data_IF_050716300583
#
_entry.id   IF_050716300583
#
_cell.length_a   1.000
_cell.length_b   1.000
_cell.length_c   1.000
_cell.angle_alpha   90.00
_cell.angle_beta   90.00
_cell.angle_gamma   90.00
#
_symmetry.space_group_name_H-M   'P 1'
#
loop_
_entity.id
_entity.type
_entity.pdbx_description
1 polymer ?
#
# COMPACT_ATOMS: atom_id res chain seq x y z
N UNK A 1 25.04 3.15 15.89
CA UNK A 1 23.73 2.64 16.69
C UNK A 1 22.82 3.05 15.21
N UNK A 2 21.40 1.85 15.13
CA UNK A 2 20.59 1.64 14.15
C UNK A 2 19.84 3.16 14.18
N UNK A 3 20.01 3.77 12.57
CA UNK A 3 18.64 4.65 12.85
C UNK A 3 17.92 4.06 11.60
N UNK A 4 16.47 4.35 12.56
CA UNK A 4 15.31 3.58 11.78
C UNK A 4 15.36 4.22 10.88
N UNK A 5 14.75 3.16 9.64
CA UNK A 5 14.20 3.63 8.37
C UNK A 5 12.86 4.47 8.56
N UNK A 6 13.02 6.07 8.33
CA UNK A 6 11.84 7.23 8.76
C UNK A 6 10.57 6.72 7.29
N UNK A 7 10.94 6.28 6.71
CA UNK A 7 9.48 5.64 5.81
C UNK A 7 8.48 5.30 6.40
N UNK A 8 8.59 3.92 6.85
CA UNK A 8 8.16 2.97 8.28
C UNK A 8 7.43 4.17 8.86
N UNK A 9 8.00 4.84 9.57
CA UNK A 9 7.30 5.71 10.48
C UNK A 9 6.17 6.58 10.00
N UNK A 10 6.13 7.78 9.06
CA UNK A 10 5.60 7.99 8.25
C UNK A 10 3.86 7.11 8.09
N UNK A 11 3.86 5.97 7.77
CA UNK A 11 3.09 5.26 7.58
C UNK A 11 2.18 5.06 8.96
N UNK A 12 3.15 5.06 9.72
CA UNK A 12 2.80 4.41 11.12
C UNK A 12 1.81 5.63 12.03
N UNK A 13 2.17 6.76 11.55
CA UNK A 13 1.88 8.06 11.95
C UNK A 13 0.72 8.16 11.35
N UNK A 14 0.36 8.33 9.93
CA UNK A 14 -0.92 8.14 8.96
C UNK A 14 -1.77 7.16 9.82
N UNK A 15 -1.72 5.87 10.28
CA UNK A 15 -2.72 5.02 10.63
C UNK A 15 -2.69 5.77 12.29
N UNK A 16 -2.32 6.73 12.86
CA UNK A 16 -2.39 7.06 13.97
C UNK A 16 -3.07 8.45 13.95
N UNK A 17 -3.24 8.89 13.28
CA UNK A 17 -3.87 10.10 12.77
C UNK A 17 -5.48 9.81 12.01
N UNK A 18 -5.26 9.03 11.48
CA UNK A 18 -6.56 8.25 11.27
C UNK A 18 -7.41 7.79 12.16
N UNK A 19 -6.43 6.53 13.50
CA UNK A 19 -7.26 6.49 14.69
C UNK A 19 -7.74 7.57 15.40
N UNK A 20 -6.80 8.46 15.41
CA UNK A 20 -7.05 9.60 16.50
C UNK A 20 -8.33 10.84 15.60
N UNK A 21 -8.68 10.91 14.69
CA UNK A 21 -9.37 11.64 13.96
C UNK A 21 -10.79 10.97 13.45
N UNK A 22 -10.45 9.93 13.40
CA UNK A 22 -11.86 8.61 12.42
C UNK A 22 -11.88 7.46 13.04
N UNK A 23 -11.26 7.09 14.11
CA UNK A 23 -11.32 5.54 15.01
C UNK A 23 -12.75 5.16 15.19
N UNK A 24 -14.25 6.11 15.49
CA UNK A 24 -15.07 5.19 15.47
C UNK A 24 -15.81 5.95 14.26
N UNK A 25 -15.27 5.61 12.98
CA UNK A 25 -15.61 5.70 11.88
C UNK A 25 -15.24 4.21 11.18
N UNK A 26 -13.98 3.86 11.39
CA UNK A 26 -13.33 2.67 11.05
C UNK A 26 -13.19 1.59 11.99
N UNK A 27 -13.66 0.69 11.44
CA UNK A 27 -13.40 -0.84 12.28
C UNK A 27 -11.97 -1.55 12.42
N UNK A 28 -11.26 -1.45 10.97
CA UNK A 28 -10.03 -1.65 10.25
C UNK A 28 -9.00 -0.82 10.16
N UNK A 29 -8.01 -0.44 10.74
CA UNK A 29 -6.95 0.79 10.32
C UNK A 29 -5.65 0.26 10.24
N UNK A 30 -4.85 -0.38 8.92
CA UNK A 30 -3.84 -1.22 8.74
C UNK A 30 -2.94 -0.75 7.58
N UNK A 31 -2.25 -1.44 7.46
CA UNK A 31 -0.96 -1.10 6.43
C UNK A 31 -1.51 -2.19 5.18
N UNK A 32 -1.62 -1.98 3.96
CA UNK A 32 -1.54 -2.88 2.92
C UNK A 32 -0.01 -2.78 1.84
N UNK A 33 0.35 -3.59 1.59
CA UNK A 33 1.28 -3.57 0.56
C UNK A 33 0.82 -3.79 -0.82
N UNK A 34 0.80 -2.45 -1.77
CA UNK A 34 0.76 -2.29 -2.94
C UNK A 34 -0.94 -1.78 -3.47
N UNK A 35 -1.20 -2.10 -4.44
CA UNK A 35 -2.63 -2.07 -4.86
C UNK A 35 -3.56 -2.61 -4.28
N UNK A 36 -4.65 -2.25 -3.54
CA UNK A 36 -5.67 -3.12 -3.13
C UNK A 36 -6.74 -3.01 -4.03
N UNK A 37 -6.83 -4.34 -4.54
CA UNK A 37 -8.17 -4.44 -5.75
C UNK A 37 -8.82 -5.59 -5.09
N UNK A 38 -9.89 -6.05 -6.68
CA UNK A 38 -10.54 -7.30 -6.32
C UNK A 38 -9.49 -8.62 -6.06
N UNK A 39 -8.68 -9.08 -6.70
CA UNK A 39 -7.72 -10.14 -6.28
C UNK A 39 -7.22 -9.86 -5.14
N UNK A 40 -6.86 -9.12 -4.27
CA UNK A 40 -6.25 -8.72 -3.02
C UNK A 40 -7.33 -8.88 -2.06
N UNK A 41 -8.55 -8.12 -1.70
CA UNK A 41 -9.73 -8.35 -1.03
C UNK A 41 -9.62 -10.06 -0.25
N UNK A 42 -10.14 -11.01 -0.99
CA UNK A 42 -9.49 -12.04 -0.53
C UNK A 42 -8.26 -12.95 0.06
N UNK A 43 -7.22 -12.23 0.01
CA UNK A 43 -6.22 -12.56 0.45
C UNK A 43 -5.79 -11.88 1.72
N UNK A 44 -6.83 -10.94 2.41
CA UNK A 44 -6.58 -10.07 3.14
C UNK A 44 -8.15 -10.28 4.62
N UNK A 45 -7.73 -10.47 5.63
CA UNK A 45 -9.06 -10.63 6.65
C UNK A 45 -8.73 -9.45 7.41
N UNK A 46 -10.38 -9.06 6.94
CA UNK A 46 -10.38 -7.25 7.75
C UNK A 46 -12.29 -7.35 8.02
N UNK A 47 -12.54 -6.63 9.14
CA UNK A 47 -13.58 -5.98 9.15
C UNK A 47 -14.12 -4.24 8.35
N UNK A 48 -14.85 -4.20 7.84
CA UNK A 48 -15.33 -3.06 7.16
C UNK A 48 -16.16 -2.02 7.98
N UNK A 49 -16.20 -1.32 8.49
CA UNK A 49 -15.46 -0.14 7.32
C UNK A 49 -13.71 -0.37 7.74
N UNK A 50 -13.11 -0.30 6.61
CA UNK A 50 -11.32 -0.70 7.21
C UNK A 50 -10.72 0.43 5.90
N UNK A 51 -9.62 1.06 6.56
CA UNK A 51 -8.82 1.80 5.95
C UNK A 51 -7.08 1.46 5.90
N UNK A 52 -6.97 1.45 4.45
CA UNK A 52 -5.36 0.56 4.53
C UNK A 52 -4.50 1.40 3.77
N UNK A 53 -3.22 2.37 4.72
CA UNK A 53 -2.42 3.10 4.30
C UNK A 53 -1.07 1.98 3.79
N UNK A 54 -0.81 3.11 2.70
CA UNK A 54 0.43 2.26 2.11
C UNK A 54 0.93 3.56 1.27
N UNK A 55 2.81 2.99 0.99
CA UNK A 55 3.64 3.74 0.35
C UNK A 55 3.46 3.78 -1.61
N UNK A 56 2.74 4.33 -2.52
CA UNK A 56 2.61 3.33 -3.79
C UNK A 56 4.38 3.51 -4.38
N UNK A 57 5.49 4.70 -3.44
CA UNK A 57 6.46 5.16 -4.44
C UNK A 57 6.99 5.91 -3.73
N UNK A 58 8.47 6.63 -4.13
CA UNK A 58 9.28 8.12 -3.90
C UNK A 58 9.90 8.02 -5.02
N UNK A 59 10.31 9.35 -4.83
CA UNK A 59 11.31 10.25 -6.35
C UNK A 59 12.16 11.53 -5.38
N UNK A 60 13.31 11.35 -5.38
CA UNK A 60 14.46 12.38 -5.33
C UNK A 60 13.25 13.99 -5.43
N UNK A 61 13.15 14.94 -4.14
CA UNK A 61 12.97 16.28 -5.11
C UNK A 61 13.95 17.31 -4.66
N UNK A 62 14.18 18.33 -5.59
CA UNK A 62 13.38 18.41 -7.42
C UNK A 62 14.09 17.24 -7.74
N UNK A 63 13.38 17.07 -9.07
CA UNK A 63 14.67 16.39 -10.01
C UNK A 63 15.89 16.72 -10.13
N UNK A 64 16.02 17.98 -10.03
CA UNK A 64 17.30 18.99 -10.43
C UNK A 64 17.88 19.19 -9.36
N UNK A 65 17.83 18.29 -8.30
CA UNK A 65 19.15 18.43 -6.67
C UNK A 65 18.92 19.18 -5.74
N UNK A 66 18.13 20.29 -6.16
CA UNK A 66 18.26 21.42 -5.30
C UNK A 66 18.17 20.59 -3.73
N UNK A 67 18.97 21.48 -3.02
CA UNK A 67 19.01 21.31 -1.68
C UNK A 67 18.74 22.18 -0.88
N UNK A 68 17.59 21.74 0.00
CA UNK A 68 16.53 22.54 0.92
C UNK A 68 17.38 22.50 2.02
N UNK A 69 18.35 23.67 2.72
CA UNK A 69 18.66 23.75 3.73
C UNK A 69 19.92 22.50 4.13
N UNK A 70 20.58 21.73 3.47
CA UNK A 70 21.51 21.23 3.23
C UNK A 70 21.07 19.37 3.70
N UNK A 71 19.32 19.23 3.36
CA UNK A 71 19.03 17.72 3.46
C UNK A 71 18.32 17.73 2.30
N UNK A 72 18.51 16.09 1.92
CA UNK A 72 17.63 15.45 0.92
C UNK A 72 16.56 15.44 0.98
N UNK A 73 15.52 16.20 -0.02
CA UNK A 73 13.72 15.83 0.30
C UNK A 73 13.87 15.01 -1.16
N UNK A 74 12.72 13.87 -0.92
CA UNK A 74 11.82 12.53 -1.34
C UNK A 74 10.48 13.06 -1.36
N UNK A 75 10.13 13.35 -2.85
CA UNK A 75 8.83 13.29 -2.89
C UNK A 75 7.66 11.65 -2.90
N UNK A 76 7.03 11.23 -1.80
CA UNK A 76 6.50 10.46 -1.21
C UNK A 76 4.91 9.95 -1.72
N UNK A 77 4.67 9.07 -2.35
CA UNK A 77 3.20 9.08 -2.70
C UNK A 77 2.33 8.19 -1.66
N UNK A 78 1.40 8.60 -0.91
CA UNK A 78 0.95 8.14 -0.36
C UNK A 78 -0.40 7.77 -0.57
N UNK A 79 -1.22 6.80 -0.05
CA UNK A 79 -2.84 6.11 -0.77
C UNK A 79 -2.82 5.69 0.57
N UNK A 80 -4.75 5.87 0.76
CA UNK A 80 -5.42 5.21 1.83
C UNK A 80 -6.47 4.31 0.66
N UNK A 81 -6.41 3.47 1.08
CA UNK A 81 -7.50 2.77 0.49
C UNK A 81 -8.82 2.50 1.58
N UNK A 82 -10.22 3.02 1.19
CA UNK A 82 -11.57 2.76 1.96
C UNK A 82 -12.33 1.88 1.69
N UNK A 83 -12.43 0.76 2.52
CA UNK A 83 -13.35 -0.52 1.76
C UNK A 83 -14.72 -0.15 3.25
N UNK A 84 -15.92 -0.24 2.39
CA UNK A 84 -17.03 -0.39 2.94
C UNK A 84 -17.94 -1.23 2.92
N UNK A 85 -18.79 -1.96 3.39
CA UNK A 85 -20.25 -3.01 3.32
C UNK A 85 -21.37 -2.61 3.48
N UNK A 86 -22.35 -2.64 3.06
CA UNK A 86 -23.75 -2.26 2.86
C UNK A 86 -24.51 -2.94 2.21
N UNK A 87 -25.67 -3.75 2.61
CA UNK A 87 -26.56 -4.22 1.93
C UNK A 87 -27.10 -4.10 0.54
N UNK A 88 -27.46 -2.72 0.33
CA UNK A 88 -27.68 -1.71 -0.84
C UNK A 88 -26.47 -0.93 -1.11
N UNK A 89 -26.30 -1.31 -2.27
CA UNK A 89 -25.00 -0.08 -3.75
C UNK A 89 -25.34 1.08 -2.97
N UNK A 90 -26.52 1.58 -3.19
CA UNK A 90 -26.22 3.29 -3.28
C UNK A 90 -26.22 3.30 -1.84
N UNK A 91 -26.34 2.75 -0.62
CA UNK A 91 -25.86 3.15 0.97
C UNK A 91 -24.20 3.35 0.83
N UNK A 92 -23.38 1.82 1.01
CA UNK A 92 -22.03 1.37 -0.10
C UNK A 92 -21.63 2.60 -0.38
N UNK A 93 -21.64 3.17 -1.51
CA UNK A 93 -21.20 4.16 -2.30
C UNK A 93 -21.16 5.57 -1.07
N UNK A 94 -22.29 5.87 -0.95
CA UNK A 94 -22.73 7.10 -0.01
C UNK A 94 -21.41 6.80 1.35
N UNK A 95 -21.57 5.59 1.80
CA UNK A 95 -20.33 5.67 3.22
C UNK A 95 -19.55 5.51 2.91
N UNK A 96 -19.04 5.53 1.49
CA UNK A 96 -18.01 5.31 1.11
C UNK A 96 -17.19 6.80 0.65
N UNK A 97 -18.14 7.19 0.05
CA UNK A 97 -17.96 9.01 -0.19
C UNK A 97 -17.53 10.14 1.19
N UNK A 98 -18.42 9.62 1.54
CA UNK A 98 -18.83 10.72 2.81
C UNK A 98 -17.35 10.22 4.27
N UNK A 99 -16.98 8.68 3.92
CA UNK A 99 -15.33 8.65 4.93
C UNK A 99 -14.66 8.78 3.78
N UNK A 100 -14.15 8.82 2.67
CA UNK A 100 -13.53 9.50 1.52
C UNK A 100 -13.38 11.25 1.80
N UNK A 101 -14.10 11.80 1.86
CA UNK A 101 -14.37 13.55 2.34
C UNK A 101 -13.55 13.57 3.33
N UNK A 102 -13.85 13.00 4.51
CA UNK A 102 -13.84 13.23 5.90
C UNK A 102 -11.83 13.06 5.63
N UNK A 103 -11.61 11.82 5.49
CA UNK A 103 -10.12 11.25 5.04
C UNK A 103 -9.37 12.62 4.27
N UNK A 104 -9.57 12.93 3.48
CA UNK A 104 -9.24 13.86 2.21
C UNK A 104 -8.62 15.20 2.91
N UNK A 105 -9.85 15.60 3.86
CA UNK A 105 -9.79 16.72 4.55
C UNK A 105 -8.78 17.35 5.55
N UNK A 106 -8.80 15.37 6.42
CA UNK A 106 -8.02 15.29 7.40
C UNK A 106 -6.16 15.51 6.71
N UNK A 107 -6.07 14.61 5.45
CA UNK A 107 -4.66 14.75 5.16
C UNK A 107 -4.52 16.01 4.22
N UNK A 108 -5.60 16.93 4.12
CA UNK A 108 -4.91 17.83 3.20
C UNK A 108 -3.87 18.89 3.86
N UNK A 109 -4.16 19.04 5.86
CA UNK A 109 -3.63 19.78 6.22
C UNK A 109 -2.82 19.06 7.03
N UNK A 110 -2.35 17.72 7.16
CA UNK A 110 -1.76 17.01 7.45
C UNK A 110 -0.35 17.43 7.78
N UNK A 111 0.57 17.53 9.14
CA UNK A 111 1.89 18.04 9.06
C UNK A 111 2.54 17.47 9.96
N UNK A 112 3.36 16.83 9.96
CA UNK A 112 4.25 15.55 10.85
C UNK A 112 5.79 16.04 10.94
N UNK A 113 6.35 16.01 11.29
CA UNK A 113 7.87 16.40 11.83
C UNK A 113 8.81 16.22 10.40
N UNK A 114 8.79 14.62 10.48
CA UNK A 114 9.29 13.69 9.00
C UNK A 114 9.12 14.99 7.55
N UNK A 115 7.83 15.20 7.57
CA UNK A 115 7.38 16.08 6.34
C UNK A 115 7.62 17.09 6.36
N UNK A 116 8.50 17.37 5.54
CA UNK A 116 8.52 19.00 5.08
C UNK A 116 7.87 19.79 4.22
N UNK A 117 7.07 19.44 3.69
CA UNK A 117 5.97 19.69 2.62
C UNK A 117 4.78 19.44 3.45
N UNK A 118 3.50 20.23 2.74
CA UNK A 118 2.28 19.88 3.03
C UNK A 118 1.70 18.97 1.73
N UNK A 119 0.84 17.97 1.69
CA UNK A 119 0.42 17.32 1.36
C UNK A 119 0.04 18.08 -0.24
N UNK A 120 0.25 17.37 -1.49
CA UNK A 120 0.13 18.16 -2.80
C UNK A 120 -0.68 16.60 -3.43
N UNK A 121 -1.47 17.93 -4.44
CA UNK A 121 -2.12 16.94 -5.28
C UNK A 121 -3.31 15.40 -4.97
N UNK A 122 -3.88 16.02 -3.50
CA UNK A 122 -4.54 15.40 -3.03
C UNK A 122 -5.77 15.02 -3.77
N UNK A 123 -6.15 13.34 -4.14
CA UNK A 123 -7.04 12.81 -5.49
C UNK A 123 -7.48 12.10 -4.48
N UNK A 124 -9.10 11.82 -4.52
CA UNK A 124 -9.99 10.72 -4.32
C UNK A 124 -10.56 9.98 -5.05
N UNK A 125 -10.49 8.68 -5.61
CA UNK A 125 -10.76 7.81 -6.74
C UNK A 125 -11.62 6.91 -6.46
N UNK A 126 -13.00 6.65 -6.98
CA UNK A 126 -14.03 5.35 -6.79
C UNK A 126 -13.09 4.36 -7.38
N UNK A 127 -12.84 3.22 -6.81
CA UNK A 127 -12.18 2.10 -8.09
C UNK A 127 -13.12 1.00 -8.08
N UNK A 128 -14.82 1.20 -8.63
CA UNK A 128 -15.50 0.81 -8.36
C UNK A 128 -15.21 -0.27 -9.22
N UNK A 129 -15.22 -1.59 -9.33
CA UNK A 129 -15.34 -3.02 -9.77
C UNK A 129 -16.84 -3.85 -9.70
N UNK A 130 -17.20 -4.34 -10.38
CA UNK A 130 -18.29 -5.32 -10.10
C UNK A 130 -17.85 -6.27 -9.57
N UNK A 131 -17.09 -6.86 -9.87
CA UNK A 131 -16.37 -8.16 -8.97
C UNK A 131 -16.10 -7.76 -7.59
N UNK A 132 -15.91 -6.32 -6.99
CA UNK A 132 -16.41 -6.17 -5.81
C UNK A 132 -17.51 -5.88 -5.58
N UNK A 133 -18.74 -5.46 -6.01
CA UNK A 133 -19.98 -5.09 -5.80
C UNK A 133 -20.63 -6.53 -5.83
N UNK A 134 -20.31 -7.36 -6.18
CA UNK A 134 -20.50 -8.61 -6.00
C UNK A 134 -20.20 -9.32 -4.75
N UNK A 135 -19.36 -8.63 -4.45
CA UNK A 135 -18.95 -8.96 -2.47
C UNK A 135 -19.76 -8.22 -1.46
N UNK A 136 -20.52 -7.23 -1.92
CA UNK A 136 -21.13 -6.36 -1.06
C UNK A 136 -20.16 -5.26 -1.01
N UNK A 137 -18.92 -4.77 -1.70
CA UNK A 137 -18.24 -4.27 -0.98
C UNK A 137 -18.34 -3.05 -2.21
N UNK A 138 -17.53 -1.98 -1.37
CA UNK A 138 -16.97 -0.36 -2.93
C UNK A 138 -15.40 -0.36 -1.95
N UNK A 139 -14.74 -0.08 -2.79
CA UNK A 139 -13.29 0.46 -2.72
C UNK A 139 -12.94 2.12 -3.19
N UNK A 140 -12.91 2.86 -2.16
CA UNK A 140 -12.09 4.39 -2.60
C UNK A 140 -10.47 4.17 -2.55
N UNK A 141 -10.28 4.94 -3.35
CA UNK A 141 -8.65 5.51 -2.58
C UNK A 141 -8.60 7.05 -2.64
N UNK A 142 -7.44 7.33 -1.76
CA UNK A 142 -6.90 8.79 -1.44
C UNK A 142 -5.83 8.48 -1.40
N UNK A 143 -4.84 9.49 -2.51
CA UNK A 143 -3.64 9.48 -2.53
C UNK A 143 -3.29 10.50 -2.86
N UNK A 144 -2.16 11.19 -2.36
CA UNK A 144 -1.52 12.43 -2.43
C UNK A 144 0.50 12.25 -2.64
N UNK A 145 1.10 13.38 -2.93
CA UNK A 145 2.40 13.83 -2.92
C UNK A 145 2.53 14.46 -1.50
N UNK A 146 3.79 14.08 -0.71
CA UNK A 146 4.14 14.53 0.49
C UNK A 146 5.62 14.30 0.65
N UNK A 147 6.49 15.44 0.58
CA UNK A 147 7.70 15.86 0.83
C UNK A 147 8.39 15.43 2.29
N UNK A 148 9.26 14.47 2.53
CA UNK A 148 9.51 13.83 3.40
C UNK A 148 11.27 13.86 3.42
N UNK A 149 11.82 13.85 4.80
CA UNK A 149 13.21 14.10 4.57
C UNK A 149 13.74 12.38 5.36
N UNK A 150 14.33 11.72 4.93
CA UNK A 150 14.70 11.10 4.88
C UNK A 150 16.79 11.11 5.24
N UNK A 151 17.08 11.19 6.15
CA UNK A 151 18.37 11.63 6.69
C UNK A 151 18.87 10.87 6.63
N UNK A 152 20.31 10.91 6.48
CA UNK A 152 21.57 9.86 6.21
C UNK A 152 21.63 8.85 5.75
N UNK A 153 22.94 8.24 5.22
CA UNK A 153 22.81 7.16 4.54
C UNK A 153 22.76 5.74 5.05
N UNK A 154 21.39 4.97 4.90
CA UNK A 154 21.37 3.63 5.69
C UNK A 154 22.41 3.17 5.65
N UNK A 155 23.06 2.45 6.76
CA UNK A 155 24.04 1.17 6.92
C UNK A 155 22.96 -0.02 6.58
N UNK A 156 23.74 -1.50 6.62
CA UNK A 156 23.00 -2.91 6.68
C UNK A 156 22.18 -2.88 7.69
N UNK A 157 22.62 -2.34 9.01
CA UNK A 157 21.96 -2.57 10.26
C UNK A 157 20.83 -1.99 10.46
N UNK A 158 20.45 -1.00 9.43
CA UNK A 158 19.26 -0.04 9.40
C UNK A 158 18.52 -1.00 8.90
N UNK A 159 18.91 -2.16 7.35
CA UNK A 159 17.35 -2.83 7.01
C UNK A 159 17.07 -3.95 7.80
N UNK A 160 15.84 -4.76 7.57
CA UNK A 160 15.27 -5.59 8.71
C UNK A 160 16.10 -7.27 7.99
N UNK A 161 16.40 -7.76 8.73
CA UNK A 161 16.64 -9.08 8.73
C UNK A 161 16.15 -9.75 7.51
N UNK A 162 17.06 -10.81 6.33
CA UNK A 162 16.36 -11.72 5.18
C UNK A 162 16.07 -12.80 6.27
N UNK A 163 14.95 -12.75 5.30
CA UNK A 163 13.91 -14.58 5.65
C UNK A 163 14.56 -15.19 3.85
N UNK A 164 15.15 -16.17 4.87
CA UNK A 164 15.33 -17.36 3.59
C UNK A 164 14.29 -17.99 3.24
N UNK A 165 13.65 -17.88 1.65
CA UNK A 165 12.77 -18.57 1.15
C UNK A 165 13.11 -19.58 0.43
N UNK A 166 13.21 -20.74 1.11
CA UNK A 166 13.39 -22.02 -0.02
C UNK A 166 12.50 -22.23 -1.10
N UNK A 167 12.73 -21.86 -2.48
CA UNK A 167 11.87 -22.46 -3.57
C UNK A 167 12.38 -23.67 -4.39
N UNK A 168 12.06 -24.98 -3.36
CA UNK A 168 12.18 -25.89 -3.87
C UNK A 168 10.98 -26.05 -5.41
N UNK A 169 11.29 -25.78 -6.43
CA UNK A 169 10.26 -26.16 -7.65
C UNK A 169 10.68 -27.68 -8.16
N UNK A 170 9.65 -28.28 -7.84
CA UNK A 170 9.67 -29.88 -8.67
C UNK A 170 9.57 -29.25 -10.29
N UNK A 171 11.15 -29.59 -11.10
CA UNK A 171 10.91 -29.22 -12.67
C UNK A 171 9.85 -30.04 -13.46
N UNK A 172 9.04 -29.23 -13.50
CA UNK A 172 7.95 -30.00 -14.40
C UNK A 172 8.59 -30.45 -15.77
N UNK A 173 9.04 -31.59 -15.98
CA UNK A 173 9.35 -31.75 -17.57
C UNK A 173 8.46 -31.50 -18.74
N UNK A 174 8.87 -30.55 -19.63
CA UNK A 174 8.09 -29.62 -20.68
C UNK A 174 7.67 -31.04 -21.60
N UNK A 175 6.79 -31.14 -22.00
CA UNK A 175 6.16 -32.25 -22.61
C UNK A 175 7.51 -32.12 -24.18
N UNK A 176 8.12 -33.27 -24.90
CA UNK A 176 9.38 -33.26 -25.58
C UNK A 176 8.58 -32.88 -27.00
N UNK A 177 9.23 -31.36 -27.10
CA UNK A 177 8.42 -30.71 -28.79
C UNK A 177 8.89 -32.00 -29.83
N UNK A 178 7.95 -32.11 -30.39
CA UNK A 178 8.24 -32.95 -31.77
C UNK A 178 8.67 -31.76 -32.88
N UNK A 179 9.73 -32.04 -33.36
CA UNK A 179 10.63 -30.80 -34.19
C UNK A 179 9.68 -30.32 -35.39
N UNK A 180 9.71 -28.92 -35.38
CA UNK A 180 8.59 -28.35 -36.13
C UNK A 180 7.06 -27.70 -35.75
N UNK A 181 6.84 -27.93 -34.53
CA UNK A 181 5.23 -26.83 -33.83
C UNK A 181 6.05 -25.80 -33.20
N UNK A 182 6.18 -24.37 -33.08
CA UNK A 182 6.08 -23.81 -32.41
C UNK A 182 5.23 -23.15 -31.44
N UNK A 183 5.18 -23.47 -30.02
CA UNK A 183 4.34 -23.76 -29.03
C UNK A 183 4.03 -22.29 -28.57
N UNK A 184 3.24 -22.25 -28.52
CA UNK A 184 2.28 -20.91 -27.14
C UNK A 184 3.48 -21.03 -26.33
N UNK A 185 4.23 -19.87 -25.76
CA UNK A 185 4.41 -19.42 -24.25
C UNK A 185 3.56 -19.70 -23.75
N UNK A 186 2.95 -19.87 -22.89
CA UNK A 186 2.25 -20.00 -21.74
C UNK A 186 2.96 -20.60 -20.13
N UNK A 187 3.79 -20.25 -19.65
CA UNK A 187 4.64 -20.55 -18.24
C UNK A 187 3.58 -20.38 -17.24
N UNK A 188 2.61 -21.22 -17.02
CA UNK A 188 1.93 -20.88 -15.74
C UNK A 188 2.63 -21.85 -14.53
N UNK A 189 3.38 -20.73 -13.60
CA UNK A 189 4.22 -21.22 -12.47
C UNK A 189 2.51 -21.74 -11.21
N UNK A 190 2.34 -23.21 -10.98
CA UNK A 190 1.88 -23.03 -9.39
C UNK A 190 2.40 -23.05 -8.00
N UNK A 191 2.44 -22.32 -7.52
CA UNK A 191 3.17 -21.86 -6.36
C UNK A 191 1.80 -22.48 -5.14
N UNK A 192 2.40 -24.29 -4.66
CA UNK A 192 2.22 -24.52 -3.83
C UNK A 192 1.97 -24.35 -2.15
N UNK A 193 2.53 -23.39 -1.97
CA UNK A 193 2.66 -23.20 -0.52
C UNK A 193 4.32 -22.74 -0.41
N UNK A 194 4.23 -21.29 1.04
CA UNK A 194 5.24 -21.06 1.22
C UNK A 194 5.21 -21.28 2.96
N UNK A 195 6.07 -22.10 3.55
CA UNK A 195 6.59 -22.09 4.70
C UNK A 195 7.63 -21.63 5.38
N UNK A 196 7.44 -20.61 7.00
CA UNK A 196 8.34 -19.61 7.27
C UNK A 196 9.13 -20.86 8.65
N UNK A 197 10.54 -20.60 8.05
CA UNK A 197 11.25 -21.83 8.68
C UNK A 197 12.06 -21.14 10.01
N UNK A 198 11.67 -21.56 11.19
CA UNK A 198 12.47 -21.07 12.30
C UNK A 198 13.72 -21.78 12.08
N UNK A 199 15.02 -21.02 11.97
CA UNK A 199 16.53 -21.79 12.16
C UNK A 199 16.99 -21.83 13.78
N UNK A 200 17.85 -22.75 14.06
CA UNK A 200 18.32 -23.56 15.06
C UNK A 200 19.55 -23.19 14.93
#
# INVERSE_FOLDING_TARGET
>A
MAHALMSTTILDAMKDEIRARMGSQFKTVEDYGGQFDEEEVPLKSFVAPAAFTTCLGWRKSPASGKYLGSKYVWEARFAVFIVTKSATRPQRMRDAMVRTEVLSRVFQSWVYPQCTGRPEGLMAENLYNRKLDAKGLTVWMVAWWQEAEFEGVPTPADLPELEVVDITSDPTVAPQTTPGELPDLIVEHEIKGVRYGSET
#
